data_IF_231413386773
#
_entry.id   IF_231413386773
#
_cell.length_a   1.000
_cell.length_b   1.000
_cell.length_c   1.000
_cell.angle_alpha   90.00
_cell.angle_beta   90.00
_cell.angle_gamma   90.00
#
_symmetry.space_group_name_H-M   'P 1'
#
loop_
_entity.id
_entity.type
_entity.pdbx_description
1 polymer ?
#
# COMPACT_ATOMS: atom_id res chain seq x y z
N UNK A 1 6.31 12.44 7.02
CA UNK A 1 5.28 11.72 7.41
C UNK A 1 5.60 10.45 8.06
N UNK A 2 4.86 10.28 9.37
CA UNK A 2 4.36 9.47 10.17
C UNK A 2 3.28 8.57 9.92
N UNK A 3 3.65 7.04 9.97
CA UNK A 3 2.58 6.46 9.46
C UNK A 3 2.26 5.00 10.56
N UNK A 4 1.03 4.99 11.13
CA UNK A 4 0.81 3.71 11.86
C UNK A 4 -0.92 3.20 11.14
N UNK A 5 -0.98 1.62 11.81
CA UNK A 5 -2.30 0.79 11.53
C UNK A 5 -3.04 1.16 12.59
N UNK A 6 -2.85 2.06 14.02
CA UNK A 6 -3.25 2.70 14.78
C UNK A 6 -3.90 3.69 14.34
N UNK A 7 -5.12 4.27 15.43
CA UNK A 7 -5.64 5.24 15.47
C UNK A 7 -5.04 6.88 15.54
N UNK A 8 -3.83 6.70 16.82
CA UNK A 8 -3.09 7.41 17.20
C UNK A 8 -1.73 7.10 17.16
N UNK A 9 -0.69 8.36 17.58
CA UNK A 9 0.90 8.54 17.48
C UNK A 9 1.09 8.47 18.70
N UNK A 10 1.94 7.71 19.47
CA UNK A 10 2.63 8.11 20.38
C UNK A 10 3.53 9.38 20.37
N UNK A 11 3.23 9.89 21.45
CA UNK A 11 3.51 11.19 22.30
C UNK A 11 3.39 12.65 20.95
N UNK A 12 2.05 12.65 20.30
CA UNK A 12 1.14 13.00 19.02
C UNK A 12 0.22 13.62 19.74
N UNK A 13 0.00 14.66 19.66
CA UNK A 13 -1.52 15.04 19.62
C UNK A 13 -2.05 15.45 18.19
N UNK A 14 -3.07 14.77 17.85
CA UNK A 14 -3.71 14.92 17.00
C UNK A 14 -4.67 15.93 16.60
N UNK A 15 -4.65 17.42 16.27
CA UNK A 15 -4.73 18.43 15.96
C UNK A 15 -6.30 18.67 15.13
N UNK A 16 -5.93 18.27 13.94
CA UNK A 16 -6.79 18.29 12.64
C UNK A 16 -6.76 17.09 11.66
N UNK A 17 -8.13 16.82 11.33
CA UNK A 17 -8.38 15.53 10.49
C UNK A 17 -8.47 16.31 9.00
N UNK A 18 -7.60 15.84 8.09
CA UNK A 18 -7.40 16.81 6.38
C UNK A 18 -8.25 15.88 5.47
N UNK A 19 -8.52 14.70 6.47
CA UNK A 19 -9.27 13.56 4.94
C UNK A 19 -8.55 12.07 5.04
N UNK A 20 -8.88 11.29 3.69
CA UNK A 20 -8.51 10.12 3.07
C UNK A 20 -7.04 10.46 2.40
N UNK A 21 -5.82 9.85 3.13
CA UNK A 21 -4.77 10.00 2.15
C UNK A 21 -5.28 8.44 1.44
N UNK A 22 -5.03 8.20 0.08
CA UNK A 22 -4.71 7.23 -0.47
C UNK A 22 -4.16 6.89 -1.53
N UNK A 23 -3.15 5.68 -1.67
CA UNK A 23 -2.39 5.45 -2.91
C UNK A 23 -2.90 4.60 -3.84
N UNK A 24 -3.21 3.90 -4.73
CA UNK A 24 -3.21 2.56 -5.71
C UNK A 24 -2.11 2.40 -7.02
N UNK A 25 -1.86 1.07 -6.80
CA UNK A 25 -1.36 0.80 -8.11
C UNK A 25 -2.20 -0.54 -8.32
N UNK A 26 -1.91 -1.03 -9.90
CA UNK A 26 -2.90 -1.91 -10.93
C UNK A 26 -1.62 -2.60 -11.29
N UNK A 27 -1.41 -4.17 -11.02
CA UNK A 27 -0.23 -4.63 -11.43
C UNK A 27 -0.68 -5.69 -12.45
N UNK A 28 -0.44 -6.36 -13.82
CA UNK A 28 -1.43 -6.97 -14.72
C UNK A 28 -0.63 -8.19 -14.98
N UNK A 29 -1.47 -9.21 -15.46
CA UNK A 29 -1.38 -10.55 -15.62
C UNK A 29 -0.42 -10.90 -16.22
N UNK A 30 0.91 -10.37 -16.91
CA UNK A 30 1.91 -10.51 -18.01
C UNK A 30 3.01 -10.44 -17.35
N UNK A 31 3.03 -9.39 -15.82
CA UNK A 31 4.22 -9.60 -14.98
C UNK A 31 4.18 -10.79 -14.51
N UNK A 32 2.89 -11.44 -14.18
CA UNK A 32 3.10 -12.56 -13.37
C UNK A 32 3.34 -13.74 -14.56
N UNK A 33 2.91 -13.44 -15.52
CA UNK A 33 3.11 -14.82 -16.82
C UNK A 33 4.83 -14.88 -16.96
N UNK A 34 5.98 -13.88 -16.80
CA UNK A 34 7.33 -13.81 -17.19
C UNK A 34 7.70 -14.24 -15.95
N UNK A 35 6.85 -13.98 -14.60
CA UNK A 35 7.31 -14.58 -13.45
C UNK A 35 7.35 -16.72 -13.57
N UNK A 36 6.26 -16.92 -13.84
CA UNK A 36 5.69 -18.02 -14.34
C UNK A 36 6.60 -19.12 -14.82
N UNK A 37 7.62 -18.54 -15.59
CA UNK A 37 8.56 -19.00 -16.39
C UNK A 37 10.17 -19.01 -15.96
N UNK A 38 10.09 -18.57 -14.82
CA UNK A 38 11.19 -18.41 -13.60
C UNK A 38 10.98 -19.57 -12.49
N UNK A 39 9.54 -19.97 -12.62
CA UNK A 39 9.25 -20.30 -11.48
C UNK A 39 9.21 -21.93 -11.47
N UNK A 40 10.59 -22.34 -11.79
CA UNK A 40 10.77 -24.01 -11.81
C UNK A 40 11.32 -23.84 -10.25
N UNK A 41 10.86 -24.60 -9.93
CA UNK A 41 10.79 -25.83 -8.72
C UNK A 41 10.18 -25.06 -7.42
N UNK A 42 9.35 -24.91 -7.04
CA UNK A 42 8.92 -25.13 -5.50
C UNK A 42 7.51 -26.18 -5.15
N UNK A 43 8.20 -27.29 -4.93
CA UNK A 43 7.38 -28.29 -4.02
C UNK A 43 7.08 -28.33 -2.46
N UNK A 44 5.66 -27.39 -2.70
CA UNK A 44 5.26 -26.63 -0.94
C UNK A 44 5.58 -25.89 -0.36
N UNK A 45 5.97 -24.99 -1.27
CA UNK A 45 6.44 -23.69 -0.41
C UNK A 45 5.94 -22.31 -0.98
N UNK A 46 6.51 -21.12 -0.83
CA UNK A 46 6.36 -19.78 -1.06
C UNK A 46 6.00 -19.37 -2.64
N UNK A 47 5.52 -18.78 -2.95
CA UNK A 47 5.59 -18.47 -4.32
C UNK A 47 6.76 -17.40 -4.58
N UNK A 48 7.98 -17.00 -3.93
CA UNK A 48 8.67 -16.09 -3.74
C UNK A 48 8.40 -15.14 -4.86
N UNK A 49 8.43 -15.12 -6.26
CA UNK A 49 8.67 -14.03 -7.25
C UNK A 49 7.32 -13.36 -6.88
N UNK A 50 5.84 -13.81 -6.94
CA UNK A 50 4.84 -13.76 -6.48
C UNK A 50 4.59 -12.64 -5.20
N UNK A 51 5.18 -12.79 -4.57
CA UNK A 51 5.58 -12.22 -3.16
C UNK A 51 6.34 -11.37 -3.42
N UNK A 52 7.28 -10.79 -3.80
CA UNK A 52 7.92 -9.77 -4.59
C UNK A 52 7.32 -8.51 -4.86
N UNK A 53 6.66 -9.06 -5.73
CA UNK A 53 5.40 -8.73 -6.80
C UNK A 53 5.15 -7.77 -5.93
N UNK A 54 4.05 -8.64 -4.80
CA UNK A 54 2.98 -8.03 -4.09
C UNK A 54 3.92 -6.94 -3.05
N UNK A 55 5.09 -7.72 -2.77
CA UNK A 55 6.01 -6.41 -1.56
C UNK A 55 5.89 -5.06 -2.32
N UNK A 56 6.65 -5.37 -4.08
CA UNK A 56 6.78 -4.06 -4.56
C UNK A 56 4.90 -3.33 -5.06
N UNK A 57 4.09 -4.21 -5.11
CA UNK A 57 3.10 -3.06 -5.31
C UNK A 57 2.66 -2.44 -3.83
N UNK A 58 2.89 -3.06 -2.70
CA UNK A 58 2.56 -2.34 -1.32
C UNK A 58 3.53 -1.24 -1.10
N UNK A 59 4.42 -1.19 -1.38
CA UNK A 59 5.68 -0.07 -1.14
C UNK A 59 4.96 0.73 -1.83
N UNK A 60 5.17 0.88 -3.65
CA UNK A 60 4.26 1.85 -4.50
C UNK A 60 2.73 2.41 -3.95
N UNK A 61 2.30 1.66 -3.14
CA UNK A 61 0.65 2.07 -3.00
C UNK A 61 0.77 2.77 -1.71
N UNK A 62 1.80 2.77 -0.77
CA UNK A 62 2.09 3.34 0.12
C UNK A 62 2.39 4.73 -0.08
N UNK A 63 3.85 4.58 -1.10
CA UNK A 63 4.32 5.73 -1.60
C UNK A 63 3.54 6.72 -1.90
N UNK A 64 2.31 6.53 -2.97
CA UNK A 64 1.18 7.33 -3.39
C UNK A 64 0.41 7.95 -2.18
N UNK A 65 0.08 6.77 -1.09
CA UNK A 65 -0.74 7.33 0.00
C UNK A 65 0.19 8.35 0.65
N UNK A 66 1.60 8.41 0.83
CA UNK A 66 2.09 9.47 1.43
C UNK A 66 2.41 10.66 0.42
N UNK A 67 2.39 10.79 -0.79
CA UNK A 67 2.41 11.65 -1.66
C UNK A 67 0.64 12.17 -1.22
N UNK A 68 -0.17 11.49 -0.93
CA UNK A 68 -1.14 12.28 -1.24
C UNK A 68 -1.73 13.57 0.03
N UNK A 69 -1.35 12.37 1.28
CA UNK A 69 -1.13 13.10 3.01
C UNK A 69 -0.25 14.08 2.89
N UNK A 70 1.16 14.37 1.80
CA UNK A 70 1.53 15.53 1.93
C UNK A 70 0.81 16.66 0.99
N UNK A 71 0.58 16.79 0.00
CA UNK A 71 -0.64 17.37 -0.65
C UNK A 71 -1.80 17.67 0.11
N UNK A 72 -2.56 17.44 1.48
CA UNK A 72 -3.15 17.71 2.25
C UNK A 72 -2.28 18.14 3.41
N UNK A 73 -1.16 18.38 3.59
CA UNK A 73 -0.25 19.26 4.53
C UNK A 73 -0.35 18.10 5.66
N UNK A 74 -0.60 17.26 5.67
CA UNK A 74 -0.08 16.14 6.66
C UNK A 74 0.87 15.95 7.42
N UNK A 75 1.01 15.83 8.76
CA UNK A 75 2.30 15.01 9.36
C UNK A 75 2.01 13.49 9.37
N UNK A 76 1.16 13.01 9.57
CA UNK A 76 1.15 11.52 9.59
C UNK A 76 -0.23 11.29 8.72
N UNK A 77 -0.01 9.82 8.84
CA UNK A 77 -1.42 9.16 7.95
C UNK A 77 -1.51 7.80 8.93
N UNK A 78 -2.71 8.14 9.84
CA UNK A 78 -3.35 6.96 11.04
C UNK A 78 -4.26 5.96 10.04
N UNK A 79 -4.39 5.12 11.05
CA UNK A 79 -5.30 3.68 10.91
C UNK A 79 -5.23 3.43 9.54
N UNK A 80 -3.94 2.82 8.98
CA UNK A 80 -3.27 2.70 8.05
C UNK A 80 -3.95 1.30 7.40
N UNK A 81 -4.91 1.10 6.30
CA UNK A 81 -5.17 -0.17 6.16
C UNK A 81 -4.16 -0.57 4.69
N UNK A 82 -4.36 -1.85 3.94
CA UNK A 82 -3.80 -2.18 2.48
C UNK A 82 -5.08 -2.93 2.46
N UNK A 83 -5.88 -3.36 1.22
CA UNK A 83 -6.31 -3.85 0.60
C UNK A 83 -6.07 -4.42 -0.69
N UNK A 84 -6.52 -5.32 -1.20
CA UNK A 84 -5.97 -5.93 -2.65
C UNK A 84 -7.39 -6.14 -3.60
N UNK A 85 -7.55 -6.08 -4.67
CA UNK A 85 -8.85 -6.00 -5.66
C UNK A 85 -8.41 -6.52 -6.85
N UNK A 86 -9.64 -7.51 -7.22
CA UNK A 86 -9.19 -7.84 -8.50
C UNK A 86 -10.26 -6.95 -9.38
N UNK A 87 -9.82 -6.12 -10.71
CA UNK A 87 -9.90 -5.25 -11.49
C UNK A 87 -10.22 -5.92 -12.34
N UNK A 88 -9.48 -6.47 -13.00
CA UNK A 88 -10.37 -7.36 -14.38
C UNK A 88 -9.70 -8.90 -14.54
N UNK A 89 -9.62 -9.35 -15.32
CA UNK A 89 -9.23 -11.54 -15.81
C UNK A 89 -7.69 -10.44 -16.05
N UNK A 90 -6.79 -10.45 -15.23
CA UNK A 90 -5.56 -10.97 -15.10
C UNK A 90 -4.93 -9.23 -14.14
N UNK A 91 -5.91 -8.38 -13.80
CA UNK A 91 -5.48 -7.11 -13.17
C UNK A 91 -6.07 -6.70 -11.84
N UNK A 92 -4.89 -6.93 -11.00
CA UNK A 92 -5.05 -6.97 -9.58
C UNK A 92 -4.61 -5.17 -8.99
N UNK A 93 -5.52 -4.19 -8.10
CA UNK A 93 -4.70 -3.23 -7.65
C UNK A 93 -4.91 -3.33 -6.25
N UNK A 94 -3.50 -2.76 -5.37
CA UNK A 94 -3.56 -2.68 -4.36
C UNK A 94 -3.26 -1.34 -3.96
N UNK A 95 -4.38 -0.99 -2.84
CA UNK A 95 -4.87 -0.33 -2.35
C UNK A 95 -3.89 0.65 -0.85
N UNK A 96 -3.21 1.37 -0.35
CA UNK A 96 -2.68 1.72 0.63
C UNK A 96 -4.00 2.70 0.77
N UNK A 97 -4.41 2.73 2.07
CA UNK A 97 -5.50 4.42 2.50
C UNK A 97 -5.71 4.45 4.27
N UNK A 98 -5.36 5.38 4.44
CA UNK A 98 -5.50 5.68 5.91
C UNK A 98 -6.04 7.30 6.13
N UNK A 99 -6.29 7.53 7.14
CA UNK A 99 -6.80 9.44 7.62
C UNK A 99 -5.94 9.99 7.78
N UNK A 100 -5.19 11.11 6.73
CA UNK A 100 -4.75 12.25 7.00
C UNK A 100 -4.80 13.24 8.23
N UNK A 101 -3.64 13.12 9.25
CA UNK A 101 -3.74 14.22 10.36
C UNK A 101 -2.42 14.89 9.96
N UNK A 102 -2.90 16.53 10.92
CA UNK A 102 -2.00 17.20 11.62
C UNK A 102 -1.67 17.17 12.87
N UNK A 103 -0.41 17.09 13.48
CA UNK A 103 -0.27 16.31 14.42
C UNK A 103 0.65 17.98 15.42
N UNK A 104 0.21 18.05 17.08
CA UNK A 104 0.85 18.95 17.73
C UNK A 104 2.48 19.29 17.90
#
# INVERSE_FOLDING_TARGET
>A
MYIANTETVPDGEIVEVLGIARGNTVEAKNVGKDITQGIRNVFGGELTAYSDLLSKARDEAVMRMEEDAERLGADAVVNVRLETSQITDGGSEVMAYGTAVRLR
#
